data_IF_111615630554
#
_entry.id   IF_111615630554
#
_cell.length_a   1.000
_cell.length_b   1.000
_cell.length_c   1.000
_cell.angle_alpha   90.00
_cell.angle_beta   90.00
_cell.angle_gamma   90.00
#
_symmetry.space_group_name_H-M   'P 1'
#
loop_
_entity.id
_entity.type
_entity.pdbx_description
1 polymer ?
#
# COMPACT_ATOMS: atom_id res chain seq x y z
N UNK A 1 10.32 -17.31 8.24
CA UNK A 1 12.08 -16.58 7.78
C UNK A 1 11.74 -15.52 8.78
N UNK A 2 12.06 -14.53 9.35
CA UNK A 2 12.63 -13.40 9.71
C UNK A 2 12.63 -12.49 8.90
N UNK A 3 11.56 -11.50 8.45
CA UNK A 3 11.78 -10.35 7.09
C UNK A 3 11.82 -8.82 8.07
N UNK A 4 12.60 -8.16 7.63
CA UNK A 4 12.76 -6.44 7.79
C UNK A 4 12.36 -5.64 6.62
N UNK A 5 11.33 -4.92 7.06
CA UNK A 5 10.59 -3.97 6.15
C UNK A 5 11.03 -2.71 6.14
N UNK A 6 11.62 -1.97 5.42
CA UNK A 6 12.31 -0.08 5.81
C UNK A 6 11.31 0.52 5.28
N UNK A 7 10.19 1.58 6.56
CA UNK A 7 8.93 2.34 5.71
C UNK A 7 7.58 1.79 6.18
N UNK A 8 6.67 2.41 6.79
CA UNK A 8 6.02 1.90 7.11
C UNK A 8 4.30 2.99 6.63
N UNK A 9 4.61 3.05 5.11
CA UNK A 9 4.38 3.41 4.52
C UNK A 9 2.78 2.50 3.79
N UNK A 10 2.02 3.07 3.31
CA UNK A 10 0.70 1.88 2.67
C UNK A 10 0.94 0.52 2.44
N UNK A 11 2.07 0.47 1.43
CA UNK A 11 3.04 -0.28 0.62
C UNK A 11 3.60 -1.48 1.87
N UNK A 12 4.31 -0.91 3.06
CA UNK A 12 5.26 -1.47 3.57
C UNK A 12 4.34 -2.11 4.68
N UNK A 13 2.90 -1.21 5.28
CA UNK A 13 2.10 -1.65 5.85
C UNK A 13 1.09 -3.21 5.28
N UNK A 14 0.58 -2.90 4.33
CA UNK A 14 0.34 -4.04 3.18
C UNK A 14 0.91 -5.39 3.09
N UNK A 15 2.46 -5.19 3.00
CA UNK A 15 3.49 -5.89 2.59
C UNK A 15 3.88 -6.93 4.07
N UNK A 16 3.75 -5.84 4.89
CA UNK A 16 4.19 -6.55 6.69
C UNK A 16 2.62 -7.52 6.56
N UNK A 17 2.03 -6.98 6.68
CA UNK A 17 0.43 -7.74 7.11
C UNK A 17 0.51 -9.29 6.16
N UNK A 18 0.51 -9.12 4.81
CA UNK A 18 0.79 -10.49 3.63
C UNK A 18 1.58 -11.18 4.35
N UNK A 19 2.86 -10.93 4.39
CA UNK A 19 3.81 -11.94 5.11
C UNK A 19 3.55 -12.46 6.59
N UNK A 20 2.93 -11.41 6.95
CA UNK A 20 2.55 -12.08 8.87
C UNK A 20 1.82 -13.39 8.46
N UNK A 21 0.58 -13.13 7.89
CA UNK A 21 -0.33 -13.98 7.29
C UNK A 21 0.40 -15.16 7.13
N UNK A 22 1.75 -15.26 5.90
CA UNK A 22 2.23 -16.65 5.42
C UNK A 22 3.17 -16.97 6.51
N UNK A 23 3.08 -16.58 7.93
CA UNK A 23 3.43 -17.28 9.03
C UNK A 23 5.14 -16.95 9.24
N UNK A 24 5.20 -16.00 8.45
CA UNK A 24 6.86 -15.05 8.70
C UNK A 24 6.56 -14.18 9.73
N UNK A 25 7.79 -13.90 10.92
CA UNK A 25 7.99 -13.09 11.58
C UNK A 25 8.37 -11.90 10.61
N UNK A 26 7.84 -10.78 10.91
CA UNK A 26 8.28 -8.88 10.49
C UNK A 26 8.85 -7.84 11.64
N UNK A 27 9.48 -7.12 10.66
CA UNK A 27 9.58 -5.90 12.00
C UNK A 27 9.41 -4.67 10.64
N UNK A 28 8.99 -3.92 11.21
CA UNK A 28 8.78 -2.81 10.00
C UNK A 28 9.87 -1.72 11.04
N UNK A 29 10.59 -0.95 10.06
CA UNK A 29 11.25 -0.04 10.42
C UNK A 29 11.02 1.36 9.62
N UNK A 30 10.54 2.59 10.39
CA UNK A 30 10.17 3.85 9.86
C UNK A 30 10.93 4.84 10.55
N UNK A 31 11.12 5.58 9.92
CA UNK A 31 11.81 7.03 10.68
C UNK A 31 10.64 8.11 11.43
N UNK A 32 9.89 7.79 11.17
CA UNK A 32 8.36 8.06 11.92
C UNK A 32 8.64 7.62 12.94
N UNK A 33 8.65 8.70 13.93
CA UNK A 33 8.41 8.85 15.57
C UNK A 33 7.29 7.66 15.53
N UNK A 34 6.47 8.21 14.66
CA UNK A 34 4.88 7.56 15.25
C UNK A 34 4.04 7.92 13.56
N UNK A 35 2.77 7.23 13.53
CA UNK A 35 2.06 6.80 12.20
C UNK A 35 0.93 8.16 12.09
N UNK A 36 1.89 9.11 13.03
CA UNK A 36 0.34 10.63 12.77
C UNK A 36 1.94 11.38 12.04
N UNK A 37 3.10 11.28 12.00
CA UNK A 37 3.93 11.71 11.67
C UNK A 37 4.01 11.99 10.03
N UNK A 38 3.95 13.47 9.41
CA UNK A 38 3.91 13.65 8.29
C UNK A 38 5.23 12.67 7.33
N UNK A 39 5.13 11.96 5.80
CA UNK A 39 6.29 11.80 5.80
C UNK A 39 6.23 10.81 4.94
N UNK A 40 5.22 10.00 5.11
CA UNK A 40 4.62 8.71 3.96
C UNK A 40 3.87 9.50 3.08
N UNK A 41 3.88 8.83 1.67
CA UNK A 41 3.25 9.58 0.37
C UNK A 41 1.63 9.08 0.96
N UNK A 42 1.28 8.34 1.79
CA UNK A 42 -0.10 8.71 1.48
C UNK A 42 -0.69 9.58 1.94
N UNK A 43 0.01 10.69 3.14
CA UNK A 43 -0.47 11.84 3.20
C UNK A 43 -0.53 12.71 2.64
N UNK A 44 0.30 12.63 1.54
CA UNK A 44 -0.31 13.79 0.40
C UNK A 44 -0.61 13.01 -1.04
N UNK A 45 -1.10 11.81 -1.28
CA UNK A 45 -1.80 11.12 -2.18
C UNK A 45 -3.00 11.88 -2.62
N UNK A 46 -3.77 12.09 -3.48
CA UNK A 46 -4.61 12.12 -3.48
C UNK A 46 -5.87 10.98 -3.36
N UNK A 47 -5.24 9.61 -3.18
CA UNK A 47 -5.91 8.58 -3.02
C UNK A 47 -7.04 7.47 -4.53
N UNK A 48 -6.24 8.18 -5.47
CA UNK A 48 -7.00 7.68 -6.69
C UNK A 48 -6.42 6.21 -7.45
N UNK A 49 -7.07 5.31 -6.97
CA UNK A 49 -6.94 4.32 -8.02
C UNK A 49 -8.18 3.42 -7.89
N UNK A 50 -8.96 3.56 -8.89
CA UNK A 50 -10.54 3.22 -8.70
C UNK A 50 -10.27 2.92 -10.74
N UNK A 51 -10.48 0.97 -11.15
CA UNK A 51 -10.92 0.76 -11.77
C UNK A 51 -12.29 1.30 -12.51
N UNK A 52 -13.33 1.96 -11.56
CA UNK A 52 -14.40 2.57 -12.10
C UNK A 52 -14.19 4.25 -12.04
N UNK A 53 -13.36 4.81 -11.89
CA UNK A 53 -12.97 6.21 -12.30
C UNK A 53 -12.93 6.15 -13.40
N UNK A 54 -12.05 4.84 -13.79
CA UNK A 54 -11.50 4.59 -15.28
C UNK A 54 -12.42 4.52 -16.55
N UNK A 55 -13.98 3.98 -15.85
CA UNK A 55 -14.54 3.32 -16.79
C UNK A 55 -15.35 4.73 -17.33
N UNK A 56 -14.94 5.79 -17.26
CA UNK A 56 -15.62 7.16 -17.70
C UNK A 56 -14.90 7.67 -18.76
N UNK A 57 -13.52 6.95 -18.30
CA UNK A 57 -12.41 7.92 -19.32
C UNK A 57 -11.72 7.31 -19.69
N UNK A 58 -11.43 5.98 -19.75
CA UNK A 58 -10.88 5.35 -20.16
C UNK A 58 -11.17 3.66 -21.01
N UNK A 59 -11.08 2.90 -21.25
CA UNK A 59 -11.29 1.59 -22.23
C UNK A 59 -11.68 0.64 -21.55
N UNK A 60 -12.96 -0.09 -21.64
CA UNK A 60 -13.19 -1.16 -21.12
C UNK A 60 -11.66 -1.83 -20.36
N UNK A 61 -10.99 -2.44 -20.82
CA UNK A 61 -10.43 -3.70 -20.65
C UNK A 61 -9.69 -2.76 -19.73
N UNK A 62 -9.05 -1.39 -19.53
CA UNK A 62 -8.44 -1.11 -18.37
C UNK A 62 -9.43 -1.22 -17.05
N UNK A 63 -10.47 -0.80 -17.00
CA UNK A 63 -11.15 -0.84 -15.99
C UNK A 63 -11.42 -1.76 -15.52
N UNK A 64 -11.60 -2.93 -16.20
CA UNK A 64 -11.53 -4.67 -15.72
C UNK A 64 -10.51 -4.70 -14.82
N UNK A 65 -8.92 -4.02 -15.14
CA UNK A 65 -7.54 -4.70 -14.65
C UNK A 65 -7.73 -4.26 -12.94
N UNK A 66 -8.12 -2.77 -12.71
CA UNK A 66 -8.68 -2.93 -10.95
C UNK A 66 -9.55 -3.80 -10.03
N UNK A 67 -9.96 -4.75 -11.33
CA UNK A 67 -10.58 -5.85 -10.33
C UNK A 67 -10.20 -6.97 -11.07
N UNK A 68 -9.07 -7.26 -10.21
CA UNK A 68 -8.47 -8.71 -10.20
C UNK A 68 -7.39 -8.16 -9.27
#
# INVERSE_FOLDING_TARGET
>A
MHVAIAGAGVMGRLLAWQLARAGHRVSVVDPATGPAQPGAAGFTAAGMLSPLAEQEHAEVEVAALGWR
#
